data_IF_890015116921
#
_entry.id   IF_890015116921
#
_cell.length_a   1.000
_cell.length_b   1.000
_cell.length_c   1.000
_cell.angle_alpha   90.00
_cell.angle_beta   90.00
_cell.angle_gamma   90.00
#
_symmetry.space_group_name_H-M   'P 1'
#
loop_
_entity.id
_entity.type
_entity.pdbx_description
1 polymer ?
#
# COMPACT_ATOMS: atom_id res chain seq x y z
N UNK A 1 -22.55 2.98 23.19
CA UNK A 1 -22.05 1.92 21.85
C UNK A 1 -21.04 1.96 21.26
N UNK A 2 -20.70 0.62 21.53
CA UNK A 2 -19.45 0.31 20.99
C UNK A 2 -19.37 -0.11 19.85
N UNK A 3 -17.84 0.79 19.11
CA UNK A 3 -17.84 1.13 17.96
C UNK A 3 -17.52 -0.38 17.25
N UNK A 4 -17.43 -1.52 16.90
CA UNK A 4 -16.92 -2.75 16.46
C UNK A 4 -15.81 -2.24 15.66
N UNK A 5 -14.49 -2.95 16.51
CA UNK A 5 -13.13 -2.47 16.21
C UNK A 5 -13.15 -2.79 14.57
N UNK A 6 -12.96 -2.01 13.85
CA UNK A 6 -12.91 -1.81 12.29
C UNK A 6 -11.75 -2.85 12.18
N UNK A 7 -12.73 -3.92 11.32
CA UNK A 7 -11.59 -5.32 11.07
C UNK A 7 -10.70 -5.16 10.25
N UNK A 8 -9.18 -5.34 10.33
CA UNK A 8 -8.33 -4.94 9.30
C UNK A 8 -8.82 -5.96 8.25
N UNK A 9 -8.79 -4.80 6.92
CA UNK A 9 -9.16 -5.66 6.11
C UNK A 9 -7.93 -6.41 5.31
N UNK A 10 -7.63 -7.83 5.03
CA UNK A 10 -7.14 -8.76 4.76
C UNK A 10 -6.52 -8.14 2.99
N UNK A 11 -5.48 -8.22 2.52
CA UNK A 11 -5.26 -7.81 0.85
C UNK A 11 -6.31 -8.25 -0.29
N UNK A 12 -6.81 -9.58 0.05
CA UNK A 12 -7.97 -10.08 -1.05
C UNK A 12 -9.39 -9.19 -0.60
N UNK A 13 -9.37 -8.51 0.48
CA UNK A 13 -10.68 -7.76 0.01
C UNK A 13 -10.66 -6.40 -0.24
N UNK A 14 -9.01 -5.86 -0.72
CA UNK A 14 -8.96 -4.49 -0.69
C UNK A 14 -9.48 -4.49 -2.55
N UNK A 15 -9.81 -3.72 -2.77
CA UNK A 15 -10.26 -3.58 -4.76
C UNK A 15 -9.17 -3.12 -5.35
N UNK A 16 -8.52 -2.21 -4.43
CA UNK A 16 -7.82 -1.34 -4.80
C UNK A 16 -5.79 -2.51 -4.72
N UNK A 17 -5.69 -3.16 -3.51
CA UNK A 17 -4.90 -4.06 -3.90
C UNK A 17 -4.76 -4.99 -4.76
N UNK A 18 -6.37 -5.52 -5.11
CA UNK A 18 -6.37 -6.48 -6.45
C UNK A 18 -6.84 -6.09 -7.77
N UNK A 19 -6.73 -4.63 -7.89
CA UNK A 19 -6.71 -3.99 -8.95
C UNK A 19 -4.86 -4.17 -9.44
N UNK A 20 -3.75 -3.97 -8.55
CA UNK A 20 -2.46 -3.51 -8.65
C UNK A 20 -2.02 -4.51 -9.55
N UNK A 21 -1.15 -4.42 -10.34
CA UNK A 21 -0.07 -5.70 -10.89
C UNK A 21 0.59 -6.26 -9.90
N UNK A 22 1.14 -7.52 -10.29
CA UNK A 22 2.18 -8.30 -9.25
C UNK A 22 3.62 -7.76 -9.85
N UNK A 23 4.17 -7.33 -9.21
CA UNK A 23 5.64 -7.54 -9.96
C UNK A 23 6.72 -8.19 -9.08
N UNK A 24 6.75 -8.17 -7.89
CA UNK A 24 8.11 -9.43 -7.20
C UNK A 24 7.34 -9.39 -5.49
N UNK A 25 7.46 -11.09 -5.30
CA UNK A 25 7.29 -11.68 -3.87
C UNK A 25 5.63 -10.75 -2.98
N UNK A 26 5.92 -10.27 -2.67
CA UNK A 26 4.07 -9.10 -1.98
C UNK A 26 4.53 -8.05 -2.53
N UNK A 27 5.12 -7.57 -3.23
CA UNK A 27 5.33 -5.95 -4.04
C UNK A 27 4.40 -6.12 -5.32
N UNK A 28 3.54 -5.30 -5.17
CA UNK A 28 2.72 -4.90 -6.48
C UNK A 28 3.15 -3.67 -7.07
N UNK A 29 2.90 -3.26 -8.19
CA UNK A 29 2.92 -2.05 -9.20
C UNK A 29 1.56 -1.53 -9.63
N UNK A 30 1.96 -0.82 -10.34
CA UNK A 30 0.86 0.02 -11.63
C UNK A 30 1.06 -0.45 -12.98
N UNK A 31 0.36 0.29 -13.65
CA UNK A 31 0.28 0.00 -15.20
C UNK A 31 1.57 0.36 -15.50
N UNK A 32 2.02 1.67 -15.28
CA UNK A 32 3.35 2.53 -15.55
C UNK A 32 4.75 1.68 -15.14
N UNK A 33 4.82 0.84 -13.92
CA UNK A 33 5.61 0.62 -13.12
C UNK A 33 6.67 2.06 -12.45
N UNK A 34 6.16 2.94 -12.27
CA UNK A 34 6.32 3.64 -11.53
C UNK A 34 6.26 4.18 -9.91
N UNK A 35 5.68 3.21 -9.77
CA UNK A 35 4.65 3.18 -8.03
C UNK A 35 4.86 1.58 -7.65
N UNK A 36 5.63 2.14 -6.58
CA UNK A 36 5.53 -0.22 -5.93
C UNK A 36 4.53 0.47 -4.98
N UNK A 37 3.76 -0.52 -4.75
CA UNK A 37 2.90 -1.20 -3.35
C UNK A 37 3.59 -1.94 -2.62
N UNK A 38 3.12 -2.11 -1.22
CA UNK A 38 3.18 -2.92 -0.22
C UNK A 38 2.43 -3.01 0.54
N UNK A 39 1.62 -4.33 0.58
CA UNK A 39 0.21 -4.66 1.71
C UNK A 39 1.05 -4.36 3.35
N UNK A 40 0.61 -2.93 4.36
CA UNK A 40 0.86 -3.27 5.84
C UNK A 40 -0.28 -3.90 6.33
N UNK A 41 0.36 -5.32 6.60
CA UNK A 41 -0.51 -6.25 7.43
C UNK A 41 -1.06 -6.26 8.87
N UNK A 42 -0.44 -4.84 9.33
CA UNK A 42 -0.53 -4.53 10.52
C UNK A 42 -1.44 -3.40 10.93
N UNK A 43 -2.05 -2.92 9.35
CA UNK A 43 -2.98 -1.85 9.65
C UNK A 43 -3.82 -1.42 8.69
N UNK A 44 -3.99 -2.87 7.86
CA UNK A 44 -4.77 -2.83 6.50
C UNK A 44 -5.09 -1.79 5.61
N UNK A 45 -3.87 -1.33 5.35
CA UNK A 45 -3.34 -0.04 4.31
C UNK A 45 -2.33 -0.53 3.56
N UNK A 46 -2.05 0.13 2.42
CA UNK A 46 -1.13 0.33 1.64
C UNK A 46 0.27 0.93 1.91
N UNK A 47 1.68 0.65 1.87
CA UNK A 47 2.87 1.48 1.91
C UNK A 47 2.76 1.71 0.60
N UNK A 48 3.34 3.14 0.06
CA UNK A 48 3.50 3.41 -1.65
C UNK A 48 4.80 4.36 -1.67
N UNK A 49 5.05 3.86 -2.48
CA UNK A 49 6.81 3.91 -3.03
C UNK A 49 6.90 4.42 -4.64
N UNK A 50 8.27 4.97 -4.44
CA UNK A 50 8.67 5.59 -6.19
C UNK A 50 9.48 4.26 -6.75
N UNK A 51 9.48 4.46 -7.79
CA UNK A 51 11.02 3.91 -8.87
C UNK A 51 12.44 3.81 -8.08
N UNK A 52 12.46 4.70 -7.33
CA UNK A 52 14.05 4.55 -5.95
C UNK A 52 14.10 4.47 -4.63
N UNK A 53 12.71 3.53 -4.30
CA UNK A 53 12.16 3.25 -3.31
C UNK A 53 12.05 4.26 -2.45
N UNK A 54 11.59 5.32 -2.56
CA UNK A 54 11.64 6.31 -1.56
C UNK A 54 9.70 6.73 -1.30
N UNK A 55 9.80 6.25 0.19
CA UNK A 55 7.91 6.55 0.69
C UNK A 55 7.25 7.43 0.62
N UNK A 56 6.37 7.29 -0.25
CA UNK A 56 5.51 8.11 -0.68
C UNK A 56 4.19 8.85 0.30
N UNK A 57 3.90 7.75 1.21
CA UNK A 57 2.76 7.48 2.28
C UNK A 57 2.35 6.47 1.88
N UNK A 58 1.25 6.53 2.29
CA UNK A 58 0.02 5.11 2.82
C UNK A 58 -1.13 5.41 2.36
N UNK A 59 -1.73 4.54 1.64
CA UNK A 59 -2.46 5.17 0.99
C UNK A 59 -4.23 3.61 1.59
N UNK A 60 -5.23 4.17 1.62
CA UNK A 60 -6.40 3.57 2.06
C UNK A 60 -6.61 2.34 0.94
N UNK A 61 -6.77 0.80 1.43
CA UNK A 61 -6.93 -0.16 0.88
C UNK A 61 -8.37 -0.15 -0.17
N UNK A 62 -9.14 0.35 0.61
CA UNK A 62 -10.71 0.52 -0.15
C UNK A 62 -11.29 1.40 -0.87
N UNK A 63 -10.22 2.75 -1.13
CA UNK A 63 -10.44 3.79 -1.55
C UNK A 63 -9.58 4.26 -2.35
N UNK A 64 -8.26 3.69 -2.72
CA UNK A 64 -7.24 4.52 -2.72
C UNK A 64 -6.73 5.82 -2.20
N UNK A 65 -7.54 6.43 -1.33
CA UNK A 65 -6.86 7.99 -0.87
C UNK A 65 -5.84 7.86 0.08
N UNK A 66 -4.80 8.95 -0.49
CA UNK A 66 -3.26 8.97 0.51
C UNK A 66 -4.02 9.32 1.90
N UNK A 67 -3.64 8.30 2.86
CA UNK A 67 -4.25 8.75 4.17
C UNK A 67 -2.95 8.81 5.54
N UNK A 68 -1.76 8.89 5.12
CA UNK A 68 -0.47 9.31 5.55
C UNK A 68 0.20 9.95 4.72
N UNK A 69 0.98 10.90 5.30
CA UNK A 69 1.98 11.29 4.25
C UNK A 69 3.37 10.43 4.53
N UNK A 70 4.49 11.30 3.26
CA UNK A 70 5.34 10.35 2.72
C UNK A 70 5.81 10.52 4.40
N UNK A 71 6.92 9.75 5.26
CA UNK A 71 8.22 9.67 5.66
C UNK A 71 9.65 10.31 5.20
N UNK A 72 10.02 11.22 5.19
CA UNK A 72 11.26 11.59 4.78
C UNK A 72 12.21 10.81 4.81
N UNK A 73 13.35 10.12 4.16
CA UNK A 73 14.55 9.35 4.46
C UNK A 73 14.32 8.07 4.51
N UNK A 74 12.58 7.30 4.77
CA UNK A 74 12.30 5.79 4.78
C UNK A 74 12.32 5.19 3.17
N UNK A 75 13.24 4.39 3.17
CA UNK A 75 13.67 3.68 1.85
C UNK A 75 12.96 2.57 1.67
N UNK A 76 12.69 1.70 0.82
CA UNK A 76 12.38 0.22 0.54
C UNK A 76 13.46 -0.31 -0.75
N UNK A 77 14.39 -0.95 -0.88
CA UNK A 77 14.91 -1.44 -1.84
C UNK A 77 13.98 -2.42 -2.85
N UNK A 78 13.53 -2.77 -3.95
CA UNK A 78 12.88 -3.46 -4.71
C UNK A 78 14.04 -4.52 -5.62
N UNK A 79 14.87 -4.42 -6.11
CA UNK A 79 16.22 -4.99 -6.53
C UNK A 79 15.87 -6.60 -6.32
#
# INVERSE_FOLDING_TARGET
MSNPAKSIPVPSQSPIWMSLQHYRGQIKTNDKVDKFYEWDHTHGDIEVYNKRGEHLGTMDGNTGAMIKPAVKGRKKNFD
#
